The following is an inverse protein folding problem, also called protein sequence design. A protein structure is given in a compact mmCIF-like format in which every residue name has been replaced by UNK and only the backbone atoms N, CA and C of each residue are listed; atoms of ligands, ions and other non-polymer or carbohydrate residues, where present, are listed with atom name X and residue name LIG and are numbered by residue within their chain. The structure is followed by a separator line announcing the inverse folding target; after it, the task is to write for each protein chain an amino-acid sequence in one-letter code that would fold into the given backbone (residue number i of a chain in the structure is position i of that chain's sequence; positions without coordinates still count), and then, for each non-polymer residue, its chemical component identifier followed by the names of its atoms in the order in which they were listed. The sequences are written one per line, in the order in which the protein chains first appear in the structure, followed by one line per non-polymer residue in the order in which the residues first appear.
data_IF_602692105439
#
_entry.id   IF_602692105439
#
_cell.length_a   1.000
_cell.length_b   1.000
_cell.length_c   1.000
_cell.angle_alpha   90.00
_cell.angle_beta   90.00
_cell.angle_gamma   90.00
#
_symmetry.space_group_name_H-M   'P 1'
#
loop_
_entity.id
_entity.type
_entity.pdbx_description
1 polymer ?
#
# COMPACT_ATOMS: atom_id res chain seq x y z
N UNK A 1 -20.33 36.69 12.66
CA UNK A 1 -21.25 35.28 11.97
C UNK A 1 -20.04 34.64 11.16
N UNK A 2 -20.17 35.41 9.92
CA UNK A 2 -19.01 34.66 8.87
C UNK A 2 -17.55 33.92 8.97
N UNK A 3 -16.73 34.78 10.14
CA UNK A 3 -16.01 34.20 10.08
C UNK A 3 -15.47 33.00 11.06
N UNK A 4 -16.93 32.83 11.91
CA UNK A 4 -16.99 31.85 12.38
C UNK A 4 -17.55 30.21 11.75
N UNK A 5 -18.50 30.52 11.08
CA UNK A 5 -18.98 30.03 9.91
C UNK A 5 -17.65 29.72 8.74
N UNK A 6 -16.69 29.78 8.16
CA UNK A 6 -15.66 29.88 7.51
C UNK A 6 -14.66 28.83 8.53
N UNK A 7 -14.54 28.90 9.85
CA UNK A 7 -13.19 28.47 10.72
C UNK A 7 -14.19 27.11 11.13
N UNK A 8 -15.26 27.12 11.23
CA UNK A 8 -15.89 25.72 11.59
C UNK A 8 -15.58 25.05 9.93
N UNK A 9 -15.95 25.25 8.77
CA UNK A 9 -15.71 24.82 7.50
C UNK A 9 -14.41 24.40 7.17
N UNK A 10 -13.51 25.46 7.48
CA UNK A 10 -12.29 24.63 7.71
C UNK A 10 -11.67 23.50 8.53
N UNK A 11 -12.18 23.44 9.87
CA UNK A 11 -11.90 22.56 10.66
C UNK A 11 -12.64 20.92 9.69
N UNK A 12 -13.76 21.25 9.34
CA UNK A 12 -14.68 20.14 9.41
C UNK A 12 -13.74 19.16 7.62
N UNK A 13 -13.32 20.38 6.95
CA UNK A 13 -12.34 19.48 5.45
C UNK A 13 -11.20 19.10 5.94
N UNK A 14 -10.19 19.60 7.51
CA UNK A 14 -8.87 18.89 7.57
C UNK A 14 -9.05 17.88 8.75
N UNK A 15 -10.55 17.60 9.01
CA UNK A 15 -11.09 16.34 9.69
C UNK A 15 -10.84 15.32 8.87
N UNK A 16 -11.65 15.40 7.52
CA UNK A 16 -12.09 14.35 6.63
C UNK A 16 -10.90 13.99 6.16
N UNK A 17 -9.51 14.59 5.55
CA UNK A 17 -8.14 14.45 5.02
C UNK A 17 -7.78 13.31 6.08
N UNK A 18 -7.75 13.54 7.24
CA UNK A 18 -6.69 12.47 7.89
C UNK A 18 -7.75 10.69 8.61
N UNK A 19 -9.32 11.25 7.87
CA UNK A 19 -9.73 9.59 7.96
C UNK A 19 -10.03 8.59 6.39
N UNK A 20 -9.06 8.90 5.74
CA UNK A 20 -8.80 8.14 4.58
C UNK A 20 -8.19 6.69 4.65
N UNK A 21 -9.39 5.50 5.40
CA UNK A 21 -9.56 4.17 5.34
C UNK A 21 -8.08 3.75 4.28
N UNK A 22 -7.26 3.29 4.40
CA UNK A 22 -6.51 2.20 3.53
C UNK A 22 -7.78 1.13 2.61
N UNK A 23 -7.82 1.33 1.44
CA UNK A 23 -8.69 0.70 0.35
C UNK A 23 -8.16 -0.12 -0.39
N UNK A 24 -8.72 -1.32 0.27
CA UNK A 24 -8.10 -2.78 -0.98
C UNK A 24 -9.28 -2.83 -1.83
N UNK A 25 -8.60 -2.84 -2.83
CA UNK A 25 -9.10 -3.04 -4.57
C UNK A 25 -8.64 -3.96 -5.45
N UNK A 26 -9.68 -5.16 -5.44
CA UNK A 26 -9.21 -6.05 -6.45
C UNK A 26 -9.09 -5.56 -8.06
N UNK A 27 -8.10 -5.69 -8.66
CA UNK A 27 -7.74 -5.14 -10.24
C UNK A 27 -7.09 -6.29 -11.05
N UNK A 28 -6.97 -6.00 -12.38
CA UNK A 28 -6.24 -7.01 -13.38
C UNK A 28 -4.85 -5.55 -13.33
N UNK A 29 -4.03 -6.21 -12.77
CA UNK A 29 -2.12 -5.13 -13.28
C UNK A 29 -1.74 -6.03 -13.49
N UNK A 30 -0.38 -4.95 -14.37
CA UNK A 30 0.40 -5.40 -14.76
C UNK A 30 1.86 -6.33 -13.99
N UNK A 31 2.17 -7.21 -13.97
CA UNK A 31 3.21 -7.62 -12.66
C UNK A 31 4.14 -8.49 -13.68
N UNK A 32 5.31 -7.84 -13.50
CA UNK A 32 6.33 -8.55 -14.45
C UNK A 32 6.45 -9.02 -15.94
N UNK A 33 5.54 -8.14 -16.46
CA UNK A 33 5.23 -8.01 -17.86
C UNK A 33 3.79 -8.87 -17.97
N UNK A 34 3.29 -9.26 -17.40
CA UNK A 34 2.05 -9.76 -17.88
C UNK A 34 0.83 -9.66 -17.00
N UNK A 35 -0.21 -9.69 -17.25
CA UNK A 35 -1.77 -9.27 -16.58
C UNK A 35 -2.03 -10.09 -15.45
N UNK A 36 -2.24 -9.76 -14.27
CA UNK A 36 -2.25 -11.10 -12.90
C UNK A 36 -3.86 -10.24 -12.16
N UNK A 37 -4.65 -11.11 -11.74
CA UNK A 37 -5.21 -10.46 -10.47
C UNK A 37 -4.55 -10.23 -9.20
N UNK A 38 -4.60 -8.70 -8.93
CA UNK A 38 -3.70 -8.47 -7.49
C UNK A 38 -4.58 -7.65 -6.73
N UNK A 39 -4.55 -7.67 -5.79
CA UNK A 39 -5.37 -6.59 -4.66
C UNK A 39 -4.53 -5.36 -4.85
N UNK A 40 -4.77 -4.42 -5.07
CA UNK A 40 -4.19 -3.00 -5.14
C UNK A 40 -4.25 -2.00 -4.01
N UNK A 41 -3.75 -1.32 -3.12
CA UNK A 41 -3.64 -0.64 -2.25
C UNK A 41 -3.35 1.03 -2.54
N UNK A 42 -3.93 1.80 -2.81
CA UNK A 42 -2.81 3.31 -2.68
C UNK A 42 -1.98 3.85 -1.78
N UNK A 43 -1.13 3.55 -1.43
CA UNK A 43 -0.63 4.60 -0.32
C UNK A 43 -0.29 6.29 -0.85
N UNK A 44 -0.88 7.26 0.50
CA UNK A 44 -0.44 8.20 0.21
C UNK A 44 0.14 8.78 1.23
N UNK A 45 0.95 10.39 1.00
CA UNK A 45 1.72 10.59 2.10
C UNK A 45 3.15 9.83 2.38
N UNK A 46 3.50 9.09 1.08
CA UNK A 46 5.17 8.55 1.62
C UNK A 46 6.01 8.41 0.18
N UNK A 47 7.01 8.58 0.32
CA UNK A 47 7.77 8.28 -1.46
C UNK A 47 7.87 6.84 -1.96
N UNK A 48 7.80 6.63 -3.02
CA UNK A 48 7.96 5.50 -3.82
C UNK A 48 9.18 4.41 -3.31
N UNK A 49 10.19 4.95 -2.56
CA UNK A 49 11.20 4.61 -1.89
C UNK A 49 11.47 4.24 -0.71
N UNK A 50 10.72 4.35 0.18
CA UNK A 50 10.60 4.98 1.66
C UNK A 50 9.34 3.45 1.52
N UNK A 51 8.68 3.51 0.90
CA UNK A 51 7.26 2.51 0.65
C UNK A 51 8.00 1.45 0.36
N UNK A 52 9.23 1.24 -0.64
CA UNK A 52 9.77 -0.03 -1.07
C UNK A 52 10.67 -0.84 0.27
N UNK A 53 11.27 0.21 0.60
CA UNK A 53 12.11 0.15 2.17
C UNK A 53 11.33 -0.23 2.98
N UNK A 54 10.25 0.50 3.61
CA UNK A 54 9.17 -0.46 4.31
C UNK A 54 8.64 -1.92 4.21
N UNK A 55 8.47 -1.83 3.13
CA UNK A 55 8.11 -3.05 2.47
C UNK A 55 8.91 -4.50 2.68
N UNK A 56 10.29 -3.95 2.13
CA UNK A 56 11.34 -5.03 2.61
C UNK A 56 11.53 -5.57 3.84
N UNK A 57 11.70 -4.48 4.68
CA UNK A 57 11.94 -4.51 6.16
C UNK A 57 10.95 -5.37 6.87
N UNK A 58 9.93 -5.31 6.52
CA UNK A 58 8.52 -5.98 6.79
C UNK A 58 8.97 -7.31 6.42
N UNK A 59 9.14 -7.55 5.00
CA UNK A 59 8.87 -9.16 4.75
C UNK A 59 10.21 -9.75 4.69
N UNK A 60 11.45 -9.10 5.42
CA UNK A 60 12.60 -9.82 6.08
C UNK A 60 12.09 -11.04 7.19
N UNK A 61 11.23 -10.46 8.08
CA UNK A 61 10.14 -11.27 9.03
C UNK A 61 10.14 -12.92 8.43
N UNK A 62 10.14 -12.75 7.50
CA UNK A 62 9.17 -14.07 6.68
C UNK A 62 10.24 -14.88 5.80
N UNK A 63 11.93 -14.63 6.23
CA UNK A 63 12.86 -15.21 5.21
C UNK A 63 12.35 -14.89 3.77
N UNK A 64 12.17 -13.70 2.91
CA UNK A 64 11.76 -13.54 1.42
C UNK A 64 12.65 -13.04 1.04
N UNK A 65 13.20 -13.79 -0.02
CA UNK A 65 14.19 -13.18 -1.14
C UNK A 65 13.76 -12.62 -2.03
N UNK A 66 14.80 -11.29 -2.08
CA UNK A 66 14.24 -10.39 -3.21
C UNK A 66 14.88 -10.81 -4.49
N UNK A 67 13.84 -10.32 -5.20
CA UNK A 67 14.16 -9.82 -6.89
C UNK A 67 13.33 -8.96 -7.59
N UNK A 68 13.97 -7.97 -8.45
CA UNK A 68 13.13 -6.77 -9.20
C UNK A 68 13.33 -7.37 -10.36
N UNK A 69 12.63 -7.33 -11.18
CA UNK A 69 12.32 -6.88 -12.65
C UNK A 69 11.15 -5.86 -13.13
N UNK A 70 11.26 -5.66 -14.14
CA UNK A 70 10.42 -4.96 -14.98
C UNK A 70 9.83 -3.81 -13.91
N UNK A 71 10.69 -2.81 -13.09
CA UNK A 71 10.30 -2.19 -12.33
C UNK A 71 9.22 -3.00 -10.90
N UNK A 72 9.01 -3.76 -10.82
CA UNK A 72 8.48 -4.88 -9.73
C UNK A 72 9.20 -5.04 -8.89
N UNK A 73 8.94 -5.43 -8.03
CA UNK A 73 9.66 -5.96 -6.65
C UNK A 73 9.01 -7.44 -6.01
N UNK A 74 9.82 -8.22 -6.13
CA UNK A 74 9.36 -9.84 -5.58
C UNK A 74 9.64 -10.20 -4.75
N UNK A 75 9.52 -10.70 -3.71
CA UNK A 75 9.69 -11.22 -2.67
C UNK A 75 9.30 -13.11 -2.34
N UNK A 76 10.38 -13.91 -3.10
CA UNK A 76 10.37 -15.51 -3.01
C UNK A 76 10.48 -16.17 -1.74
N UNK A 77 9.90 -17.07 -1.77
CA UNK A 77 10.48 -17.83 -0.66
C UNK A 77 9.94 -17.59 0.79
N UNK A 78 8.95 -16.50 0.70
CA UNK A 78 8.73 -15.74 1.98
C UNK A 78 7.48 -16.84 2.74
N UNK A 79 7.76 -17.30 3.97
CA UNK A 79 6.78 -18.41 4.76
C UNK A 79 6.08 -16.82 5.57
N UNK A 80 4.82 -17.03 5.43
CA UNK A 80 3.46 -16.51 6.28
C UNK A 80 2.68 -17.45 6.85
N UNK A 81 3.57 -18.22 8.24
CA UNK A 81 2.44 -19.35 8.49
C UNK A 81 0.72 -19.04 8.88
N UNK A 82 0.42 -17.69 9.07
CA UNK A 82 -1.07 -17.19 9.55
C UNK A 82 -1.62 -17.42 8.12
N UNK A 83 -1.16 -17.32 6.79
CA UNK A 83 -1.18 -16.98 5.50
C UNK A 83 -2.33 -18.63 4.89
N UNK A 84 -1.45 -19.70 5.00
CA UNK A 84 -1.61 -21.23 5.06
C UNK A 84 -0.71 -21.69 4.16
N UNK A 85 -0.47 -22.54 3.24
CA UNK A 85 -0.15 -23.23 2.45
C UNK A 85 -0.85 -22.82 0.71
N UNK A 86 0.14 -21.70 -0.18
CA UNK A 86 -0.28 -21.27 -1.13
C UNK A 86 -0.95 -22.19 -1.98
N UNK A 87 -2.09 -23.02 -2.79
CA UNK A 87 -2.35 -23.79 -3.16
C UNK A 87 -2.29 -23.24 -4.85
#
# INVERSE_FOLDING_TARGET
MKKIFTLILAVTIGLAASAQKIKVKQSSENIGGASHNALSVTLTGISPSDAEDAFRSFMKKYDGKRSSKDGAIFIDHATIKEMGNNT
#
